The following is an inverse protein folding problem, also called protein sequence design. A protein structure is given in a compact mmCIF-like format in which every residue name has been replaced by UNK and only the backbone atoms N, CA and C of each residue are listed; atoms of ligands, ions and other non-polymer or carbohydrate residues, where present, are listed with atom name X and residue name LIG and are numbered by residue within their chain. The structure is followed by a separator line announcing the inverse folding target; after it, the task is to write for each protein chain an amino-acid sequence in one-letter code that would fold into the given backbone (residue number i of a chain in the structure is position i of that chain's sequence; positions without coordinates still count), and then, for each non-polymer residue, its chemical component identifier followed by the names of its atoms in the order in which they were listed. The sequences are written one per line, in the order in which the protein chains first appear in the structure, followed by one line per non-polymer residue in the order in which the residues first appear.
data_IF_722783334940
#
_entry.id   IF_722783334940
#
_cell.length_a   1.000
_cell.length_b   1.000
_cell.length_c   1.000
_cell.angle_alpha   90.00
_cell.angle_beta   90.00
_cell.angle_gamma   90.00
#
_symmetry.space_group_name_H-M   'P 1'
#
loop_
_entity.id
_entity.type
_entity.pdbx_description
1 polymer ?
#
# COMPACT_ATOMS: atom_id res chain seq x y z
N UNK A 1 -17.10 -11.51 0.39
CA UNK A 1 -18.13 -12.42 0.65
C UNK A 1 -18.89 -12.31 -0.89
N UNK A 2 -18.86 -10.60 -1.30
CA UNK A 2 -19.24 -9.76 -2.95
C UNK A 2 -18.45 -10.38 -3.75
N UNK A 3 -16.95 -9.99 -3.57
CA UNK A 3 -16.48 -10.42 -4.70
C UNK A 3 -15.76 -11.91 -5.46
N UNK A 4 -16.47 -12.57 -4.56
CA UNK A 4 -15.44 -13.99 -4.97
C UNK A 4 -17.36 -14.23 -5.78
N UNK A 5 -18.59 -14.36 -5.75
CA UNK A 5 -19.87 -14.28 -6.85
C UNK A 5 -19.69 -13.76 -7.85
N UNK A 6 -19.32 -12.11 -7.48
CA UNK A 6 -19.13 -11.41 -8.63
C UNK A 6 -18.24 -11.80 -9.47
N UNK A 7 -16.58 -12.72 -9.58
CA UNK A 7 -15.91 -13.11 -9.74
C UNK A 7 -16.07 -14.51 -10.45
N UNK A 8 -16.80 -15.30 -9.77
CA UNK A 8 -17.58 -16.61 -10.37
C UNK A 8 -16.14 -17.37 -10.12
N UNK A 9 -15.79 -17.10 -8.08
CA UNK A 9 -14.77 -17.81 -8.12
C UNK A 9 -15.28 -19.45 -7.21
N UNK A 10 -15.44 -20.15 -8.62
CA UNK A 10 -15.97 -21.45 -8.19
C UNK A 10 -15.31 -22.41 -7.77
N UNK A 11 -13.91 -22.39 -7.87
CA UNK A 11 -12.93 -22.54 -7.09
C UNK A 11 -12.32 -22.70 -5.77
N UNK A 12 -13.01 -21.29 -4.99
CA UNK A 12 -13.07 -20.98 -3.65
C UNK A 12 -13.83 -21.70 -2.57
N UNK A 13 -13.55 -22.24 -1.92
CA UNK A 13 -14.37 -22.99 -0.58
C UNK A 13 -13.93 -22.66 0.56
N UNK A 14 -14.56 -21.37 1.39
CA UNK A 14 -14.73 -20.76 2.56
C UNK A 14 -15.58 -22.07 3.74
N UNK A 15 -14.89 -22.42 4.37
CA UNK A 15 -15.29 -22.83 6.03
C UNK A 15 -15.49 -22.38 7.19
N UNK A 16 -16.68 -21.88 7.50
CA UNK A 16 -17.04 -21.13 8.86
C UNK A 16 -16.83 -22.10 9.95
N UNK A 17 -16.19 -22.13 10.97
CA UNK A 17 -16.21 -22.90 12.33
C UNK A 17 -17.54 -21.92 12.91
N UNK A 18 -18.99 -22.53 13.18
CA UNK A 18 -19.61 -22.38 13.93
C UNK A 18 -19.23 -22.54 15.23
N UNK A 19 -18.80 -21.75 16.43
CA UNK A 19 -18.58 -22.86 17.53
C UNK A 19 -19.18 -22.26 18.63
N UNK A 20 -20.18 -21.21 18.32
CA UNK A 20 -20.79 -20.60 19.25
C UNK A 20 -19.88 -19.29 19.89
N UNK A 21 -18.81 -19.53 20.37
CA UNK A 21 -17.81 -19.11 21.21
C UNK A 21 -16.75 -18.18 20.71
N UNK A 22 -16.70 -16.94 20.58
CA UNK A 22 -15.52 -15.76 20.46
C UNK A 22 -14.58 -15.69 21.72
N UNK A 23 -13.83 -14.57 21.44
CA UNK A 23 -12.98 -14.56 22.73
C UNK A 23 -13.41 -14.47 23.92
N UNK A 24 -13.97 -13.83 24.18
CA UNK A 24 -14.78 -13.32 25.96
C UNK A 24 -15.87 -13.94 26.44
N UNK A 25 -17.05 -14.86 24.93
CA UNK A 25 -17.94 -15.33 25.16
C UNK A 25 -18.65 -15.84 23.97
N UNK A 26 -20.07 -16.09 23.99
CA UNK A 26 -20.75 -16.15 23.00
C UNK A 26 -20.78 -14.79 22.22
N UNK A 27 -20.43 -15.24 20.59
CA UNK A 27 -20.56 -14.50 19.35
C UNK A 27 -22.03 -14.20 19.10
N UNK A 28 -22.33 -12.78 18.45
CA UNK A 28 -23.76 -12.07 17.96
C UNK A 28 -24.69 -13.06 17.27
N UNK A 29 -24.33 -14.42 16.91
CA UNK A 29 -25.09 -14.97 16.21
C UNK A 29 -25.26 -16.58 16.59
N UNK A 30 -24.01 -16.58 17.55
CA UNK A 30 -24.52 -18.08 18.37
C UNK A 30 -24.38 -19.11 17.47
N UNK A 31 -25.00 -20.32 17.79
CA UNK A 31 -25.33 -21.65 16.58
C UNK A 31 -26.77 -21.13 16.22
N UNK A 32 -27.40 -20.14 15.80
CA UNK A 32 -28.28 -20.03 14.60
C UNK A 32 -27.77 -19.66 13.35
N UNK A 33 -28.06 -21.26 12.83
CA UNK A 33 -26.86 -21.33 11.25
C UNK A 33 -27.78 -21.09 10.60
N UNK A 34 -29.32 -20.64 10.29
CA UNK A 34 -29.62 -20.14 9.54
C UNK A 34 -29.50 -18.78 9.58
N UNK A 35 -29.48 -18.04 10.06
CA UNK A 35 -28.65 -16.92 9.78
C UNK A 35 -27.30 -16.31 9.13
N UNK A 36 -26.44 -17.28 9.53
CA UNK A 36 -25.38 -17.44 8.88
C UNK A 36 -25.34 -17.96 7.36
N UNK A 37 -26.32 -19.28 6.77
CA UNK A 37 -26.80 -19.60 5.53
C UNK A 37 -27.42 -18.33 4.81
N UNK A 38 -28.43 -17.82 5.65
CA UNK A 38 -29.62 -16.49 4.90
C UNK A 38 -28.21 -15.08 4.41
N UNK A 39 -27.09 -15.08 4.95
CA UNK A 39 -26.50 -13.79 5.13
C UNK A 39 -25.10 -14.26 3.92
N UNK A 40 -24.45 -15.45 3.85
CA UNK A 40 -23.98 -16.61 2.52
C UNK A 40 -24.52 -16.47 1.34
N UNK A 41 -26.30 -17.38 1.32
CA UNK A 41 -26.89 -17.06 0.20
C UNK A 41 -27.19 -15.62 -0.48
N UNK A 42 -27.76 -14.78 0.25
CA UNK A 42 -27.75 -13.26 -0.47
C UNK A 42 -26.62 -12.70 -1.14
N UNK A 43 -25.62 -13.25 -0.45
CA UNK A 43 -24.52 -12.66 -1.54
C UNK A 43 -23.68 -13.87 -2.69
N UNK A 44 -24.88 -14.56 -2.86
CA UNK A 44 -24.52 -16.05 -3.63
C UNK A 44 -23.46 -16.83 -3.67
N UNK A 45 -23.20 -17.08 -2.80
CA UNK A 45 -22.21 -18.18 -2.10
C UNK A 45 -23.41 -19.66 -2.38
N UNK A 46 -22.80 -21.14 -2.86
CA UNK A 46 -23.59 -22.57 -2.29
C UNK A 46 -22.83 -22.53 -1.38
N UNK A 47 -24.38 -22.90 -0.43
CA UNK A 47 -24.31 -23.43 1.18
C UNK A 47 -24.64 -24.56 1.74
N UNK A 48 -23.17 -25.44 1.98
CA UNK A 48 -23.88 -26.31 2.80
C UNK A 48 -23.28 -26.39 4.16
N UNK A 49 -24.65 -27.08 4.73
CA UNK A 49 -24.30 -27.31 6.12
C UNK A 49 -24.05 -28.40 6.90
N UNK A 50 -23.50 -28.67 7.27
CA UNK A 50 -22.45 -29.90 8.32
C UNK A 50 -23.03 -29.75 10.09
N UNK A 51 -22.93 -30.85 10.38
CA UNK A 51 -22.39 -30.92 11.64
C UNK A 51 -20.87 -31.28 11.40
N UNK A 52 -19.58 -30.28 12.19
CA UNK A 52 -18.62 -29.96 12.13
C UNK A 52 -17.84 -31.21 12.81
N UNK A 53 -18.49 -32.27 13.26
CA UNK A 53 -18.35 -32.75 13.78
C UNK A 53 -17.63 -34.83 13.09
N UNK A 54 -18.56 -34.21 12.13
CA UNK A 54 -19.37 -35.71 11.42
C UNK A 54 -18.17 -35.76 10.12
N UNK A 55 -17.50 -36.70 9.80
CA UNK A 55 -16.03 -36.59 8.72
C UNK A 55 -16.98 -36.99 7.58
N UNK A 56 -17.73 -38.24 7.60
CA UNK A 56 -18.59 -38.46 6.69
C UNK A 56 -19.34 -36.95 5.61
N UNK A 57 -20.06 -36.18 6.69
CA UNK A 57 -20.79 -34.95 6.49
C UNK A 57 -19.49 -33.90 5.50
N UNK A 58 -18.42 -34.13 6.39
CA UNK A 58 -17.34 -32.91 6.12
C UNK A 58 -16.69 -33.39 4.48
N UNK A 59 -16.55 -34.63 3.98
CA UNK A 59 -15.89 -35.11 3.27
C UNK A 59 -17.07 -35.15 2.44
N UNK A 60 -18.39 -35.40 2.50
CA UNK A 60 -19.54 -35.02 1.21
C UNK A 60 -19.68 -33.82 1.09
N UNK A 61 -19.74 -32.88 2.11
CA UNK A 61 -19.25 -31.39 1.55
C UNK A 61 -18.80 -30.99 0.69
N UNK A 62 -17.38 -31.50 0.76
CA UNK A 62 -15.84 -31.66 -0.25
C UNK A 62 -16.22 -31.88 -1.81
N UNK A 63 -16.89 -33.03 -1.90
CA UNK A 63 -17.14 -33.72 -3.19
C UNK A 63 -18.15 -32.74 -3.33
N UNK A 64 -19.61 -31.99 -2.70
CA UNK A 64 -20.27 -31.37 -3.43
C UNK A 64 -19.17 -30.10 -3.93
N UNK A 65 -18.31 -29.53 -3.24
CA UNK A 65 -17.32 -28.27 -3.79
C UNK A 65 -16.62 -28.68 -4.99
N UNK A 66 -16.51 -29.47 -5.17
CA UNK A 66 -15.37 -30.66 -6.78
C UNK A 66 -16.59 -29.98 -7.42
N UNK A 67 -17.68 -30.21 -7.55
CA UNK A 67 -18.77 -29.96 -8.79
C UNK A 67 -19.76 -28.54 -9.01
N UNK A 68 -19.56 -27.88 -8.09
CA UNK A 68 -20.43 -26.69 -7.65
C UNK A 68 -19.37 -25.67 -8.76
N UNK A 69 -20.12 -24.52 -9.64
CA UNK A 69 -20.03 -23.95 -10.50
C UNK A 69 -19.92 -21.98 -9.72
N UNK A 70 -20.22 -21.99 -8.38
CA UNK A 70 -20.39 -20.89 -7.55
C UNK A 70 -19.46 -20.79 -6.44
N UNK A 71 -19.11 -19.93 -5.70
CA UNK A 71 -18.02 -19.69 -4.48
C UNK A 71 -18.86 -20.48 -3.33
N UNK A 72 -17.97 -21.81 -2.92
CA UNK A 72 -19.00 -22.59 -2.01
C UNK A 72 -18.57 -22.48 -0.55
N UNK A 73 -19.50 -22.33 0.83
CA UNK A 73 -19.48 -22.24 1.96
C UNK A 73 -19.87 -23.63 2.85
N UNK A 74 -18.93 -24.32 3.64
CA UNK A 74 -19.13 -25.10 4.35
C UNK A 74 -19.46 -24.38 5.86
N UNK A 75 -20.87 -24.52 6.27
CA UNK A 75 -20.96 -24.30 7.28
C UNK A 75 -21.30 -25.05 8.25
N UNK A 76 -20.14 -25.30 9.37
CA UNK A 76 -19.61 -26.17 9.60
C UNK A 76 -20.22 -26.13 11.28
N UNK A 77 -21.34 -26.69 12.02
CA UNK A 77 -21.78 -26.38 13.72
C UNK A 77 -20.94 -27.34 14.20
N UNK A 78 -19.90 -26.74 15.29
CA UNK A 78 -19.07 -27.50 15.92
C UNK A 78 -19.31 -26.82 17.34
N UNK A 79 -18.52 -27.59 18.40
CA UNK A 79 -18.77 -26.92 19.73
C UNK A 79 -16.76 -26.76 20.24
N UNK A 80 -16.86 -25.12 20.43
CA UNK A 80 -15.37 -25.18 21.35
C UNK A 80 -14.68 -26.18 21.86
N UNK A 81 -13.41 -26.69 22.14
CA UNK A 81 -13.09 -27.15 23.52
C UNK A 81 -13.65 -28.80 22.83
N UNK A 82 -14.41 -29.28 21.50
CA UNK A 82 -14.62 -30.79 21.38
C UNK A 82 -13.54 -31.70 22.07
N UNK A 83 -14.44 -33.00 22.50
CA UNK A 83 -13.47 -33.94 23.08
C UNK A 83 -13.54 -33.77 24.64
N UNK A 84 -13.61 -32.85 25.11
CA UNK A 84 -12.77 -32.81 26.38
C UNK A 84 -13.99 -31.95 27.23
N UNK A 85 -14.60 -32.44 28.22
CA UNK A 85 -15.65 -32.75 29.23
C UNK A 85 -15.21 -30.92 29.72
N UNK A 86 -14.47 -30.58 30.57
CA UNK A 86 -13.95 -29.62 31.40
C UNK A 86 -13.83 -28.37 30.31
N UNK A 87 -13.22 -28.11 28.83
CA UNK A 87 -13.46 -27.30 27.89
C UNK A 87 -14.78 -27.22 27.29
N UNK A 88 -15.43 -28.02 26.77
CA UNK A 88 -16.55 -28.54 25.91
C UNK A 88 -17.46 -27.00 26.04
N UNK A 89 -17.57 -26.38 25.15
CA UNK A 89 -18.30 -24.95 25.02
C UNK A 89 -18.82 -24.04 26.49
N UNK A 90 -17.46 -24.21 26.91
CA UNK A 90 -17.02 -23.52 28.12
C UNK A 90 -16.24 -21.99 27.53
N UNK A 91 -16.89 -20.63 28.13
CA UNK A 91 -16.64 -19.31 28.35
C UNK A 91 -15.15 -19.11 29.18
N UNK A 92 -14.57 -18.47 28.75
CA UNK A 92 -12.87 -17.68 29.73
C UNK A 92 -11.98 -18.40 28.60
N UNK A 93 -11.76 -19.68 27.99
CA UNK A 93 -10.82 -20.61 27.87
C UNK A 93 -10.33 -20.13 26.61
N UNK A 94 -10.57 -19.25 25.54
CA UNK A 94 -10.07 -19.25 24.53
C UNK A 94 -8.81 -18.02 24.61
N UNK A 95 -7.33 -18.86 24.41
CA UNK A 95 -6.30 -18.43 24.32
C UNK A 95 -5.63 -19.22 25.55
N UNK A 96 -6.38 -19.64 26.51
CA UNK A 96 -5.59 -20.20 27.61
C UNK A 96 -5.26 -21.75 26.80
N UNK A 97 -4.05 -21.59 27.79
CA UNK A 97 -2.97 -23.36 27.88
C UNK A 97 -3.53 -23.79 28.68
N UNK A 98 -3.87 -25.23 28.87
CA UNK A 98 -3.84 -25.82 29.96
C UNK A 98 -2.45 -26.19 31.15
N UNK A 99 -3.03 -26.40 32.08
CA UNK A 99 -2.01 -27.22 33.09
C UNK A 99 -1.46 -28.45 32.98
N UNK A 100 -0.32 -28.65 32.90
CA UNK A 100 -0.36 -30.15 33.29
C UNK A 100 -0.94 -31.02 33.56
N UNK A 101 -1.89 -31.07 34.94
CA UNK A 101 -2.65 -31.94 35.16
C UNK A 101 -4.24 -32.54 34.31
N UNK A 102 -4.57 -30.96 33.50
CA UNK A 102 -5.41 -30.41 32.47
C UNK A 102 -5.45 -31.31 31.59
N UNK A 103 -4.05 -31.05 30.79
CA UNK A 103 -3.31 -31.84 29.87
C UNK A 103 -3.34 -33.32 30.02
N UNK A 104 -3.14 -33.89 30.97
CA UNK A 104 -3.17 -35.33 31.68
C UNK A 104 -4.48 -35.82 31.55
N UNK A 105 -5.37 -34.94 32.45
CA UNK A 105 -6.89 -35.32 32.35
C UNK A 105 -7.28 -35.20 30.69
N UNK A 106 -7.35 -34.52 29.86
CA UNK A 106 -7.46 -34.09 28.48
C UNK A 106 -7.13 -35.06 27.79
N UNK A 107 -5.77 -35.81 27.54
CA UNK A 107 -5.48 -36.81 27.04
C UNK A 107 -6.21 -38.26 27.22
N UNK A 108 -6.00 -38.19 28.60
CA UNK A 108 -7.26 -39.40 29.07
C UNK A 108 -7.95 -39.79 28.75
N UNK A 109 -9.04 -38.41 28.45
CA UNK A 109 -10.35 -38.36 28.04
C UNK A 109 -10.50 -38.67 26.08
N UNK A 110 -10.00 -38.34 25.14
CA UNK A 110 -9.70 -38.43 24.11
C UNK A 110 -8.78 -39.52 23.54
N UNK A 111 -8.02 -40.47 24.28
CA UNK A 111 -7.56 -42.01 24.24
C UNK A 111 -6.75 -41.67 22.82
N UNK A 112 -5.91 -41.21 23.31
CA UNK A 112 -4.95 -40.60 21.62
C UNK A 112 -4.13 -41.89 21.71
N UNK A 113 -4.78 -42.92 21.02
CA UNK A 113 -3.60 -43.91 20.42
C UNK A 113 -1.81 -43.31 19.30
N UNK A 114 -1.15 -43.42 20.91
CA UNK A 114 0.35 -43.20 20.44
C UNK A 114 0.61 -43.55 19.19
N UNK A 115 0.16 -44.98 18.67
CA UNK A 115 0.77 -46.12 17.67
C UNK A 115 0.68 -45.56 16.40
N UNK A 116 -0.59 -44.59 16.09
CA UNK A 116 -0.83 -43.87 14.96
C UNK A 116 0.13 -43.09 13.94
N UNK A 117 0.58 -43.80 12.96
CA UNK A 117 1.71 -43.73 11.93
C UNK A 117 0.22 -42.72 11.01
N UNK A 118 0.46 -41.73 11.06
CA UNK A 118 0.43 -40.81 10.51
C UNK A 118 0.80 -40.53 9.20
N UNK A 119 0.54 -40.80 7.98
CA UNK A 119 1.71 -40.67 6.58
C UNK A 119 0.68 -39.69 5.71
N UNK A 120 0.94 -38.34 5.57
CA UNK A 120 -0.29 -37.52 4.89
C UNK A 120 0.61 -38.01 3.32
N UNK A 121 0.11 -38.61 2.49
CA UNK A 121 0.16 -38.78 1.13
C UNK A 121 0.21 -37.66 0.16
N UNK A 122 1.24 -36.32 0.50
CA UNK A 122 0.98 -35.25 -0.25
C UNK A 122 1.10 -35.77 -1.64
N UNK A 123 -0.53 -35.24 -2.43
CA UNK A 123 -0.66 -34.96 -3.76
C UNK A 123 0.31 -34.34 -4.46
N UNK A 124 1.20 -34.60 -5.38
CA UNK A 124 1.95 -33.27 -6.05
C UNK A 124 0.77 -32.58 -6.75
N UNK A 125 0.68 -31.40 -6.63
CA UNK A 125 -0.22 -30.15 -7.21
C UNK A 125 0.45 -30.75 -8.85
N UNK A 126 -0.55 -30.61 -9.31
CA UNK A 126 -0.64 -30.65 -11.16
C UNK A 126 0.78 -29.88 -11.56
N UNK A 127 1.73 -30.02 -12.06
CA UNK A 127 3.09 -29.15 -12.57
C UNK A 127 2.55 -27.91 -13.58
N UNK A 128 2.00 -27.08 -12.97
CA UNK A 128 1.86 -25.92 -13.78
C UNK A 128 2.48 -25.61 -15.12
N UNK A 129 2.43 -25.64 -16.21
CA UNK A 129 2.90 -25.34 -17.40
C UNK A 129 3.12 -23.82 -17.21
N UNK A 130 3.83 -23.06 -16.33
CA UNK A 130 4.59 -22.06 -16.10
C UNK A 130 5.02 -21.44 -17.75
N UNK A 131 4.34 -21.71 -18.87
CA UNK A 131 5.73 -20.95 -20.20
C UNK A 131 6.10 -20.10 -19.61
N UNK A 132 7.38 -20.12 -20.07
CA UNK A 132 8.43 -18.90 -19.49
C UNK A 132 7.47 -17.98 -20.34
N UNK A 133 7.04 -16.97 -19.59
CA UNK A 133 6.57 -15.84 -19.92
C UNK A 133 7.39 -14.77 -20.41
N UNK A 134 7.19 -14.58 -22.11
CA UNK A 134 8.43 -13.46 -22.80
C UNK A 134 8.30 -12.33 -21.78
N UNK A 135 8.81 -11.77 -21.09
CA UNK A 135 9.10 -10.31 -20.71
C UNK A 135 9.61 -9.66 -21.30
N UNK A 136 8.63 -8.71 -22.30
CA UNK A 136 9.34 -7.44 -22.80
C UNK A 136 10.22 -6.38 -22.35
N UNK A 137 11.07 -5.56 -22.86
CA UNK A 137 11.64 -4.62 -22.01
C UNK A 137 10.87 -3.25 -22.30
N UNK A 138 10.16 -2.76 -20.82
CA UNK A 138 9.32 -1.67 -20.76
C UNK A 138 9.82 -0.68 -21.40
N UNK A 139 8.69 -0.06 -22.35
CA UNK A 139 8.91 1.05 -23.28
C UNK A 139 8.40 2.19 -22.11
N UNK A 140 8.80 3.54 -22.45
CA UNK A 140 8.61 4.93 -21.53
C UNK A 140 7.45 5.76 -22.88
N UNK A 141 6.53 6.04 -22.08
CA UNK A 141 5.93 6.92 -22.80
C UNK A 141 6.61 8.17 -23.60
N UNK A 142 6.03 8.64 -24.91
CA UNK A 142 6.85 9.52 -25.57
C UNK A 142 5.73 10.88 -24.91
N UNK A 143 6.61 11.79 -24.17
CA UNK A 143 5.79 13.20 -23.75
C UNK A 143 6.68 14.39 -24.98
N UNK A 144 5.53 15.24 -24.61
CA UNK A 144 6.19 16.38 -26.30
C UNK A 144 7.00 17.14 -25.03
N UNK A 145 7.67 18.35 -25.92
CA UNK A 145 8.24 19.36 -25.07
C UNK A 145 7.26 20.32 -24.35
N UNK A 146 7.51 20.61 -23.27
CA UNK A 146 6.83 21.71 -22.91
C UNK A 146 5.88 21.58 -22.27
N UNK A 147 4.81 20.50 -22.27
CA UNK A 147 3.89 20.04 -21.64
C UNK A 147 3.93 19.28 -20.24
N UNK A 148 2.64 19.69 -19.17
CA UNK A 148 2.78 19.63 -17.89
C UNK A 148 1.97 18.17 -17.60
N UNK A 149 2.17 17.21 -17.08
CA UNK A 149 1.58 16.10 -17.22
C UNK A 149 1.23 15.62 -15.23
N UNK A 150 0.53 15.29 -14.81
CA UNK A 150 -0.08 14.81 -13.90
C UNK A 150 0.66 13.53 -13.42
N UNK A 151 1.15 13.28 -11.90
CA UNK A 151 1.92 12.10 -11.97
C UNK A 151 1.06 10.60 -11.33
N UNK A 152 0.06 10.80 -11.47
CA UNK A 152 -1.13 10.15 -11.25
C UNK A 152 -1.92 9.78 -12.64
N UNK A 153 -1.66 10.14 -13.79
CA UNK A 153 -1.89 10.29 -14.91
C UNK A 153 -0.58 9.43 -15.59
N UNK A 154 0.69 9.95 -15.63
CA UNK A 154 1.66 9.17 -15.61
C UNK A 154 2.10 7.75 -14.99
N UNK A 155 1.38 7.24 -13.79
CA UNK A 155 1.65 6.42 -13.39
C UNK A 155 0.78 5.43 -13.91
N UNK A 156 -0.89 5.85 -14.44
CA UNK A 156 -1.18 4.87 -15.52
C UNK A 156 -0.76 4.53 -16.54
N UNK A 157 -0.34 5.48 -17.29
CA UNK A 157 0.86 5.40 -18.52
C UNK A 157 1.98 4.67 -18.38
N UNK A 158 2.68 4.26 -17.38
CA UNK A 158 3.52 3.33 -17.08
C UNK A 158 3.33 2.08 -16.41
N UNK A 159 1.82 1.77 -15.77
CA UNK A 159 0.94 0.80 -15.83
C UNK A 159 0.90 0.09 -17.00
N UNK A 160 0.29 0.51 -17.60
CA UNK A 160 -0.45 0.65 -19.13
C UNK A 160 0.62 -0.17 -19.95
N UNK A 161 1.83 0.42 -19.78
CA UNK A 161 3.14 0.03 -20.58
C UNK A 161 3.68 -1.11 -20.15
N UNK A 162 3.80 -1.63 -18.83
CA UNK A 162 4.34 -2.90 -17.71
C UNK A 162 3.32 -3.58 -18.16
N UNK A 163 1.59 -3.67 -17.99
CA UNK A 163 0.61 -4.33 -18.41
C UNK A 163 0.98 -5.64 -20.20
N UNK A 164 0.81 -4.24 -20.64
CA UNK A 164 1.53 -4.76 -22.39
C UNK A 164 2.82 -5.54 -22.59
N UNK A 165 3.90 -5.56 -21.95
CA UNK A 165 4.51 -6.01 -21.79
C UNK A 165 5.02 -7.00 -21.09
N UNK A 166 4.03 -7.58 -19.71
CA UNK A 166 4.32 -8.51 -19.28
C UNK A 166 3.06 -8.82 -18.21
N UNK A 167 2.68 -10.46 -18.81
CA UNK A 167 1.14 -10.61 -18.21
C UNK A 167 1.47 -10.88 -16.41
N UNK A 168 2.15 -11.04 -16.00
CA UNK A 168 2.14 -11.26 -14.83
C UNK A 168 1.55 -9.85 -13.95
N UNK A 169 1.64 -8.86 -14.94
CA UNK A 169 1.36 -7.52 -14.17
C UNK A 169 -0.35 -7.76 -14.00
N UNK A 170 -0.96 -7.44 -12.46
CA UNK A 170 -1.99 -7.46 -12.44
C UNK A 170 -2.42 -5.41 -11.90
N UNK A 171 -3.20 -5.02 -12.40
CA UNK A 171 -3.60 -3.99 -11.74
C UNK A 171 -5.38 -4.04 -10.80
N UNK A 172 -5.21 -3.87 -9.65
CA UNK A 172 -6.53 -3.65 -8.73
C UNK A 172 -6.46 -2.24 -8.36
N UNK A 173 -8.19 -1.60 -8.73
CA UNK A 173 -8.31 -0.47 -8.05
C UNK A 173 -10.20 -0.66 -7.31
N UNK A 174 -10.26 0.45 -6.43
CA UNK A 174 -11.03 0.24 -5.78
C UNK A 174 -11.90 1.18 -6.51
N UNK A 175 -12.48 1.38 -7.28
CA UNK A 175 -14.01 2.62 -8.25
C UNK A 175 -13.05 3.87 -8.16
N UNK A 176 -11.75 3.94 -8.60
CA UNK A 176 -11.43 5.03 -8.82
C UNK A 176 -10.58 5.33 -9.76
N UNK A 177 -10.38 4.13 -10.85
CA UNK A 177 -9.50 4.14 -11.57
C UNK A 177 -9.74 4.94 -12.74
N UNK A 178 -10.33 5.73 -13.07
CA UNK A 178 -10.49 6.95 -13.89
C UNK A 178 -9.80 8.36 -12.98
N UNK A 179 -9.47 7.98 -12.11
CA UNK A 179 -9.29 9.22 -11.08
C UNK A 179 -7.65 8.90 -10.69
N UNK A 180 -6.78 7.56 -10.70
CA UNK A 180 -5.79 6.91 -10.47
C UNK A 180 -5.11 6.75 -11.83
N UNK A 181 -5.96 7.03 -12.95
CA UNK A 181 -5.78 6.58 -14.02
C UNK A 181 -5.22 4.62 -14.46
N UNK A 182 -5.65 4.06 -13.30
CA UNK A 182 -5.39 2.70 -13.64
C UNK A 182 -5.96 1.88 -14.41
N UNK A 183 -7.46 2.70 -14.90
CA UNK A 183 -8.85 2.21 -16.51
C UNK A 183 -7.53 2.31 -17.81
N UNK A 184 -6.35 2.95 -17.42
CA UNK A 184 -5.40 2.60 -18.66
C UNK A 184 -4.90 1.28 -19.27
N UNK A 185 -5.04 0.79 -18.03
CA UNK A 185 -4.98 -1.19 -18.29
C UNK A 185 -6.17 -1.85 -18.56
N UNK A 186 -7.09 -1.23 -17.83
CA UNK A 186 -8.42 -1.67 -18.32
C UNK A 186 -8.88 -1.87 -20.01
N UNK A 187 -8.39 -0.60 -20.46
CA UNK A 187 -8.36 -0.71 -21.90
C UNK A 187 -7.26 -1.19 -22.57
N UNK A 188 -6.30 -1.38 -22.53
CA UNK A 188 -5.32 -1.57 -23.11
C UNK A 188 -4.82 -3.53 -23.10
N UNK A 189 -5.22 -3.71 -21.56
CA UNK A 189 -4.81 -5.09 -21.02
C UNK A 189 -5.69 -5.75 -20.23
N UNK A 190 -7.36 -5.85 -20.77
CA UNK A 190 -8.26 -6.23 -19.62
C UNK A 190 -8.54 -7.14 -18.90
N UNK A 191 -7.67 -8.33 -19.64
CA UNK A 191 -7.48 -9.31 -18.08
C UNK A 191 -6.52 -9.53 -17.25
N UNK A 192 -6.16 -8.06 -17.48
CA UNK A 192 -4.93 -7.68 -16.11
C UNK A 192 -5.55 -6.50 -15.36
N UNK A 193 -6.78 -6.43 -15.78
CA UNK A 193 -7.36 -5.43 -14.69
C UNK A 193 -8.74 -5.99 -14.01
N UNK A 194 -8.35 -5.59 -12.02
CA UNK A 194 -9.34 -6.13 -11.59
C UNK A 194 -10.21 -5.21 -10.61
N UNK A 195 -11.62 -4.93 -10.56
CA UNK A 195 -12.01 -4.18 -9.99
C UNK A 195 -12.57 -4.59 -8.95
N UNK A 196 -12.12 -4.12 -7.83
CA UNK A 196 -12.24 -4.23 -6.28
C UNK A 196 -13.61 -3.55 -5.72
N UNK A 197 -14.05 -2.58 -6.44
CA UNK A 197 -15.26 -1.90 -6.12
C UNK A 197 -14.74 -0.88 -4.63
N UNK A 198 -15.74 0.40 -4.17
CA UNK A 198 -15.37 0.57 -2.97
C UNK A 198 -14.83 -0.11 -1.87
N UNK A 199 -14.17 -1.10 -1.52
CA UNK A 199 -13.99 -2.04 -0.83
C UNK A 199 -12.38 -2.05 -0.71
N UNK A 200 -11.12 -1.32 0.01
CA UNK A 200 -10.06 -0.78 -0.15
C UNK A 200 -9.73 -2.17 0.97
N UNK A 201 -10.30 -2.50 1.98
CA UNK A 201 -9.70 -3.12 2.98
C UNK A 201 -9.95 -5.14 2.28
N UNK A 202 -10.40 -4.89 1.36
CA UNK A 202 -10.50 -6.41 0.83
C UNK A 202 -9.73 -6.51 -0.63
N UNK A 203 -9.54 -5.33 -1.28
CA UNK A 203 -8.97 -5.09 -2.54
C UNK A 203 -7.30 -5.11 -2.11
N UNK A 204 -6.56 -4.78 -0.73
CA UNK A 204 -5.68 -4.93 -0.36
C UNK A 204 -5.21 -6.49 0.24
N UNK A 205 -6.05 -7.21 0.83
CA UNK A 205 -6.23 -8.46 1.02
C UNK A 205 -6.44 -8.96 -0.21
N UNK A 206 -6.95 -9.07 -1.30
CA UNK A 206 -6.98 -9.94 -2.82
C UNK A 206 -5.48 -9.61 -3.29
N UNK A 207 -5.23 -8.26 -3.23
CA UNK A 207 -3.87 -8.03 -3.63
C UNK A 207 -2.61 -9.04 -3.58
N UNK A 208 -2.86 -8.67 -1.63
CA UNK A 208 -1.67 -9.72 -1.14
C UNK A 208 -1.49 -10.99 -1.49
N UNK A 209 -3.02 -11.52 -1.64
CA UNK A 209 -2.99 -13.26 -1.69
C UNK A 209 -2.88 -13.54 -3.35
N UNK A 210 -2.96 -12.22 -4.21
CA UNK A 210 -2.61 -12.69 -5.74
C UNK A 210 -0.92 -12.52 -5.88
N UNK A 211 -0.28 -11.66 -5.41
CA UNK A 211 1.07 -11.52 -5.09
C UNK A 211 1.69 -12.33 -4.95
N UNK A 212 1.41 -13.77 -3.90
CA UNK A 212 1.84 -14.45 -2.86
C UNK A 212 1.45 -15.95 -4.13
N UNK A 213 0.44 -15.71 -5.15
CA UNK A 213 0.48 -16.81 -6.10
C UNK A 213 1.46 -16.13 -7.24
N UNK A 214 2.31 -15.63 -7.20
CA UNK A 214 3.72 -14.56 -7.79
C UNK A 214 3.19 -14.00 -9.09
N UNK A 215 2.25 -13.43 -8.92
CA UNK A 215 1.58 -12.43 -9.84
C UNK A 215 2.66 -11.00 -9.04
N UNK A 216 2.90 -9.52 -10.11
CA UNK A 216 3.27 -8.64 -9.77
C UNK A 216 2.17 -7.53 -9.42
N UNK A 217 1.44 -7.25 -8.49
CA UNK A 217 0.06 -6.69 -8.22
C UNK A 217 0.49 -4.62 -8.09
N UNK A 218 0.12 -4.53 -8.86
CA UNK A 218 -0.26 -3.13 -8.51
C UNK A 218 -1.55 -2.54 -7.97
N UNK A 219 -1.53 -1.82 -6.80
CA UNK A 219 -2.92 -1.65 -6.63
C UNK A 219 -3.02 0.12 -6.51
N UNK A 220 -4.05 0.67 -6.33
CA UNK A 220 -4.57 2.11 -6.67
C UNK A 220 -5.61 2.70 -5.96
N UNK A 221 -5.26 3.30 -5.38
CA UNK A 221 -6.70 4.05 -4.34
C UNK A 221 -6.37 5.20 -4.16
N UNK A 222 -7.33 6.51 -3.87
CA UNK A 222 -6.54 7.30 -3.07
C UNK A 222 -5.58 7.53 -1.74
N UNK A 223 -4.91 8.43 -1.74
CA UNK A 223 -3.68 8.20 -0.52
C UNK A 223 -4.63 8.08 0.86
N UNK A 224 -5.57 9.04 0.72
CA UNK A 224 -6.64 9.18 1.81
C UNK A 224 -7.21 7.61 2.30
N UNK A 225 -7.53 6.95 1.40
CA UNK A 225 -8.74 6.18 1.40
C UNK A 225 -8.10 4.58 1.70
N UNK A 226 -6.47 4.78 1.62
CA UNK A 226 -5.63 3.42 1.90
C UNK A 226 -5.99 3.48 3.55
N UNK A 227 -5.78 4.52 4.23
CA UNK A 227 -5.96 4.50 5.73
C UNK A 227 -7.27 3.35 5.93
N UNK A 228 -8.65 3.48 5.19
CA UNK A 228 -9.51 2.50 5.50
C UNK A 228 -9.07 0.84 5.48
N UNK A 229 -7.55 0.67 5.02
CA UNK A 229 -7.35 -0.70 4.53
C UNK A 229 -6.16 -0.70 5.44
N UNK A 230 -5.33 -0.12 6.53
CA UNK A 230 -4.38 0.03 7.18
C UNK A 230 -3.51 -1.23 7.95
N UNK A 231 -4.78 -1.72 8.84
CA UNK A 231 -4.71 -3.32 8.99
C UNK A 231 -3.93 -4.25 8.12
N UNK A 232 -4.59 -4.34 6.86
CA UNK A 232 -4.27 -5.05 5.92
C UNK A 232 -3.18 -4.56 5.30
N UNK A 233 -2.70 -3.43 4.72
CA UNK A 233 -1.59 -3.14 4.69
C UNK A 233 -0.24 -3.48 5.85
N UNK A 234 -0.66 -3.75 7.26
CA UNK A 234 0.32 -3.90 8.33
C UNK A 234 -0.07 -5.53 8.10
N UNK A 235 -0.55 -6.10 7.39
CA UNK A 235 -0.24 -7.43 7.71
C UNK A 235 -0.40 -8.56 6.35
N UNK A 236 -0.49 -7.82 5.29
CA UNK A 236 0.72 -7.68 3.91
C UNK A 236 1.91 -7.57 4.23
N UNK A 237 2.36 -5.94 5.04
CA UNK A 237 4.09 -6.05 5.22
C UNK A 237 4.39 -7.30 5.82
N UNK A 238 3.62 -7.79 7.34
CA UNK A 238 3.90 -8.96 8.12
C UNK A 238 3.92 -9.82 7.24
N UNK A 239 3.70 -10.10 6.22
CA UNK A 239 3.13 -11.07 5.42
C UNK A 239 4.27 -10.88 4.40
N UNK A 240 5.10 -10.04 3.96
CA UNK A 240 6.39 -9.65 3.07
C UNK A 240 5.64 -9.62 1.88
N UNK A 241 4.37 -9.27 1.59
CA UNK A 241 4.16 -8.92 0.47
C UNK A 241 4.85 -7.83 -0.57
N UNK A 242 5.43 -8.77 -2.21
CA UNK A 242 6.21 -8.62 -3.13
C UNK A 242 5.09 -7.53 -3.98
N UNK A 243 4.03 -6.83 -3.01
CA UNK A 243 3.25 -5.57 -3.85
C UNK A 243 3.28 -4.34 -4.39
N UNK A 244 2.90 -3.37 -5.33
CA UNK A 244 2.88 -2.49 -5.12
C UNK A 244 1.65 -1.57 -5.05
N UNK A 245 1.60 -0.21 -3.99
CA UNK A 245 0.26 0.12 -3.83
C UNK A 245 0.93 1.78 -4.04
N UNK A 246 -0.19 2.30 -5.40
CA UNK A 246 -0.27 3.81 -5.48
C UNK A 246 -1.27 4.75 -4.74
N UNK A 247 -0.96 5.53 -4.12
CA UNK A 247 -1.68 6.10 -3.64
C UNK A 247 -1.98 7.69 -4.25
N UNK A 248 -2.76 8.23 -5.25
CA UNK A 248 -2.77 9.01 -5.58
C UNK A 248 -3.63 10.37 -4.91
N UNK A 249 -3.81 11.80 -5.37
CA UNK A 249 -4.45 12.33 -4.72
C UNK A 249 -3.94 13.05 -3.54
N UNK A 250 -2.44 12.98 -3.30
CA UNK A 250 -2.02 12.80 -2.03
C UNK A 250 -1.72 15.23 -2.00
N UNK A 251 -2.11 15.04 -0.60
CA UNK A 251 -1.79 16.18 -0.12
C UNK A 251 -3.23 17.39 -0.59
N UNK A 252 -2.90 18.94 -0.02
CA UNK A 252 -3.96 19.70 0.00
C UNK A 252 -3.77 20.40 -1.57
N UNK A 253 -3.00 19.89 -2.36
CA UNK A 253 -2.74 20.46 -3.71
C UNK A 253 -3.66 19.86 -4.73
N UNK A 254 -4.60 18.81 -4.37
CA UNK A 254 -5.77 18.06 -4.82
C UNK A 254 -7.20 19.09 -5.38
N UNK A 255 -7.10 20.21 -3.96
CA UNK A 255 -8.14 21.63 -3.86
C UNK A 255 -8.85 21.70 -3.87
N UNK A 256 -10.35 21.92 -4.63
CA UNK A 256 -11.87 21.92 -4.33
C UNK A 256 -12.01 20.82 -3.65
N UNK A 257 -12.34 19.59 -3.50
CA UNK A 257 -12.76 18.35 -2.64
C UNK A 257 -12.22 18.37 -1.28
N UNK A 258 -11.20 19.34 -0.83
CA UNK A 258 -11.33 19.31 0.41
C UNK A 258 -10.70 18.20 1.15
N UNK A 259 -10.71 18.21 2.60
CA UNK A 259 -9.83 17.49 3.19
C UNK A 259 -10.27 15.77 3.21
N UNK A 260 -11.23 15.14 2.92
CA UNK A 260 -11.93 14.08 2.92
C UNK A 260 -11.05 13.63 1.96
N UNK A 261 -10.50 13.92 0.95
CA UNK A 261 -9.88 13.33 0.30
C UNK A 261 -8.73 13.69 -0.33
N UNK A 262 -7.82 14.39 0.67
CA UNK A 262 -6.40 14.79 0.92
C UNK A 262 -5.74 13.76 1.64
N UNK A 263 -4.66 13.17 1.18
CA UNK A 263 -3.83 12.20 1.57
C UNK A 263 -2.50 12.99 2.45
N UNK A 264 -2.64 12.82 3.60
CA UNK A 264 -2.07 14.05 4.44
C UNK A 264 -1.02 13.15 5.50
N UNK A 265 -2.11 11.66 5.66
CA UNK A 265 -0.83 10.91 7.03
C UNK A 265 -0.46 9.35 6.16
N UNK A 266 -0.36 9.69 4.57
CA UNK A 266 -0.14 8.39 4.02
C UNK A 266 1.31 7.75 3.88
N UNK A 267 2.40 9.59 4.29
CA UNK A 267 3.87 8.94 4.19
C UNK A 267 3.76 8.31 5.41
N UNK A 268 3.27 8.51 6.53
CA UNK A 268 3.26 8.11 8.41
C UNK A 268 3.30 6.89 8.48
N UNK A 269 1.88 6.81 7.39
CA UNK A 269 1.06 5.46 7.26
C UNK A 269 2.42 4.02 6.67
N UNK A 270 2.66 4.65 5.85
CA UNK A 270 3.73 3.60 5.08
C UNK A 270 5.07 3.80 5.90
N UNK A 271 5.31 4.52 6.37
CA UNK A 271 6.84 4.77 7.10
C UNK A 271 6.79 3.91 8.17
N UNK A 272 5.69 3.45 9.05
CA UNK A 272 5.52 2.80 9.95
C UNK A 272 5.51 1.24 9.17
N UNK A 273 5.41 0.72 8.53
CA UNK A 273 5.37 -0.54 7.98
C UNK A 273 6.50 -1.28 7.83
N UNK A 274 6.80 -2.34 8.42
CA UNK A 274 8.04 -2.69 8.30
C UNK A 274 8.61 -3.14 6.90
N UNK A 275 9.94 -2.69 6.60
CA UNK A 275 10.52 -2.98 5.13
C UNK A 275 9.87 -2.02 4.30
N UNK A 276 8.77 -1.39 4.45
CA UNK A 276 8.13 -0.74 3.41
C UNK A 276 9.38 0.20 2.26
N UNK A 277 8.67 0.31 0.94
CA UNK A 277 9.48 1.03 0.16
C UNK A 277 8.93 2.21 -0.21
N UNK A 278 8.90 3.56 0.09
CA UNK A 278 8.44 4.99 -0.34
C UNK A 278 8.81 5.57 -1.79
N UNK A 279 8.22 5.65 -2.39
CA UNK A 279 8.42 6.81 -3.76
C UNK A 279 7.59 7.86 -3.54
N UNK A 280 8.20 9.25 -3.92
CA UNK A 280 7.47 10.20 -4.15
C UNK A 280 7.81 10.56 -5.57
N UNK A 281 7.40 10.25 -6.91
CA UNK A 281 7.72 10.96 -8.20
C UNK A 281 7.37 12.15 -7.97
N UNK A 282 8.20 13.37 -8.64
CA UNK A 282 7.55 14.68 -9.06
C UNK A 282 7.41 15.04 -10.35
N UNK A 283 7.54 13.98 -11.71
CA UNK A 283 7.13 14.80 -12.51
C UNK A 283 6.47 13.52 -13.22
N UNK A 284 6.58 13.40 -14.83
CA UNK A 284 5.93 12.01 -15.45
C UNK A 284 6.71 11.21 -15.48
N UNK A 285 8.51 11.79 -15.99
CA UNK A 285 9.39 10.83 -16.30
C UNK A 285 10.06 9.79 -15.16
N UNK A 286 10.12 10.93 -14.03
CA UNK A 286 9.96 9.94 -12.58
C UNK A 286 9.44 9.28 -12.26
N UNK A 287 7.72 9.60 -12.34
CA UNK A 287 6.74 8.22 -11.95
C UNK A 287 6.93 7.06 -12.78
N UNK A 288 7.03 6.90 -14.42
CA UNK A 288 7.34 6.02 -15.40
C UNK A 288 8.49 4.87 -14.49
N UNK A 289 9.10 6.04 -14.79
CA UNK A 289 11.04 5.13 -14.11
C UNK A 289 10.75 4.65 -12.94
N UNK A 290 10.31 5.13 -11.66
CA UNK A 290 9.98 4.38 -10.56
C UNK A 290 8.86 3.22 -10.43
N UNK A 291 8.14 3.74 -11.09
CA UNK A 291 6.64 2.43 -11.81
C UNK A 291 7.20 1.44 -12.58
N UNK A 292 8.57 1.37 -13.29
CA UNK A 292 9.58 0.54 -13.41
C UNK A 292 10.36 -0.33 -12.88
N UNK A 293 10.46 0.79 -12.39
CA UNK A 293 11.65 0.20 -10.36
C UNK A 293 10.81 -0.81 -10.12
N UNK A 294 9.69 0.10 -9.27
CA UNK A 294 9.05 -0.97 -8.22
C UNK A 294 8.40 -2.45 -8.71
N UNK A 295 8.16 -2.24 -10.64
CA UNK A 295 7.93 -4.17 -10.77
C UNK A 295 9.04 -5.16 -10.88
N UNK A 296 10.21 -4.50 -10.78
CA UNK A 296 11.39 -4.63 -11.10
C UNK A 296 12.38 -4.91 -9.71
N UNK A 297 11.97 -4.55 -8.61
CA UNK A 297 11.94 -4.78 -6.78
C UNK A 297 11.24 -5.82 -6.51
N UNK A 298 12.11 -7.01 -6.85
CA UNK A 298 11.33 -8.16 -6.26
C UNK A 298 11.86 -8.65 -4.98
N UNK A 299 11.84 -7.77 -3.87
CA UNK A 299 11.83 -7.26 -2.57
C UNK A 299 10.44 -8.13 -1.84
N UNK A 300 10.89 -8.87 -1.04
CA UNK A 300 9.52 -9.36 0.19
C UNK A 300 9.46 -8.03 0.69
N UNK A 301 8.79 -7.05 -0.01
CA UNK A 301 8.05 -5.40 0.71
C UNK A 301 7.02 -5.15 0.06
N UNK A 302 6.37 -5.03 1.19
CA UNK A 302 5.13 -3.75 0.28
C UNK A 302 5.93 -1.70 -0.36
N UNK A 303 5.87 -1.65 -1.40
CA UNK A 303 6.25 -0.52 -2.25
C UNK A 303 4.86 0.21 -2.58
N UNK A 304 5.31 1.60 -2.09
CA UNK A 304 4.39 2.95 -2.03
C UNK A 304 4.66 4.34 -3.00
N UNK A 305 4.07 4.36 -4.09
CA UNK A 305 4.09 5.13 -4.67
C UNK A 305 3.03 5.89 -4.48
N UNK A 306 3.58 7.30 -4.50
CA UNK A 306 2.57 8.89 -3.46
C UNK A 306 2.61 9.22 -5.19
N UNK A 307 1.41 9.72 -5.72
CA UNK A 307 1.18 10.31 -7.30
C UNK A 307 -0.19 11.49 -6.20
N UNK A 308 0.24 12.94 -7.47
CA UNK A 308 -0.23 14.08 -6.75
C UNK A 308 -1.59 14.12 -8.05
N UNK A 309 -2.65 15.06 -7.75
CA UNK A 309 -3.77 15.31 -8.75
C UNK A 309 -3.35 16.97 -9.61
N UNK A 310 -2.48 17.90 -9.35
CA UNK A 310 -2.49 18.51 -10.90
C UNK A 310 -0.96 18.12 -11.46
N UNK A 311 -1.02 18.57 -12.66
CA UNK A 311 -0.33 18.76 -13.66
C UNK A 311 1.11 18.97 -13.35
N UNK A 312 2.21 18.82 -13.38
CA UNK A 312 3.03 19.42 -13.20
C UNK A 312 4.07 19.26 -14.45
N UNK A 313 5.56 20.40 -14.65
CA UNK A 313 6.22 20.14 -15.74
C UNK A 313 7.32 19.11 -15.61
N UNK A 314 7.37 18.58 -16.78
CA UNK A 314 8.51 17.81 -17.12
C UNK A 314 10.09 18.52 -16.80
N UNK A 315 10.40 17.58 -15.72
CA UNK A 315 11.90 18.28 -15.57
C UNK A 315 13.04 17.12 -15.88
N UNK A 316 12.65 15.85 -16.29
CA UNK A 316 13.85 14.87 -16.16
C UNK A 316 13.27 14.58 -17.92
N UNK A 317 14.86 14.07 -18.40
CA UNK A 317 14.72 13.70 -19.17
C UNK A 317 14.70 12.06 -19.67
N UNK A 318 13.93 11.64 -20.95
CA UNK A 318 13.78 9.94 -20.69
C UNK A 318 14.97 9.29 -19.77
N UNK A 319 16.00 9.49 -20.42
CA UNK A 319 17.30 8.95 -19.96
C UNK A 319 17.74 8.91 -18.74
N UNK A 320 17.19 9.53 -17.86
CA UNK A 320 17.36 9.62 -16.61
C UNK A 320 17.08 8.63 -15.97
N UNK A 321 17.91 7.86 -14.79
CA UNK A 321 17.97 6.90 -14.31
C UNK A 321 17.58 7.15 -12.67
N UNK A 322 16.95 6.38 -12.02
CA UNK A 322 16.17 6.21 -10.47
C UNK A 322 16.67 5.03 -9.87
N UNK A 323 17.50 5.53 -8.63
CA UNK A 323 17.76 4.16 -8.08
C UNK A 323 17.14 4.01 -7.02
N UNK A 324 16.99 2.91 -6.39
CA UNK A 324 15.99 2.67 -4.48
C UNK A 324 17.13 3.75 -3.57
N UNK A 325 16.38 4.35 -2.90
CA UNK A 325 17.45 4.70 -1.71
C UNK A 325 18.21 6.10 -2.20
N UNK A 326 18.07 6.27 -2.74
CA UNK A 326 19.21 7.72 -3.87
C UNK A 326 18.13 9.14 -4.05
N UNK A 327 18.27 10.11 -3.87
CA UNK A 327 17.48 11.67 -4.55
C UNK A 327 18.37 11.93 -5.38
N UNK A 328 17.60 12.92 -6.28
CA UNK A 328 18.30 13.86 -7.30
C UNK A 328 18.64 15.18 -6.93
N UNK A 329 19.78 16.07 -7.46
CA UNK A 329 20.41 16.81 -7.08
C UNK A 329 19.78 18.44 -8.76
N UNK A 330 19.03 18.69 -8.37
CA UNK A 330 18.38 19.64 -9.62
C UNK A 330 19.20 20.74 -9.74
N UNK A 331 19.45 21.83 -8.97
CA UNK A 331 20.33 23.06 -8.91
C UNK A 331 21.12 22.90 -7.95
N UNK A 332 22.55 23.80 -8.21
CA UNK A 332 23.54 23.89 -7.13
C UNK A 332 24.36 24.42 -7.85
N UNK A 333 25.16 25.27 -7.14
CA UNK A 333 26.22 26.19 -7.51
C UNK A 333 27.65 26.25 -6.83
N UNK A 334 27.47 25.38 -5.66
CA UNK A 334 28.91 24.91 -5.39
C UNK A 334 29.37 26.50 -4.10
N UNK A 335 28.79 27.71 -4.36
CA UNK A 335 28.55 28.58 -3.40
C UNK A 335 26.94 28.67 -2.73
N UNK A 336 26.30 27.49 -2.29
CA UNK A 336 25.32 27.38 -1.63
C UNK A 336 25.00 27.37 -0.32
N UNK A 337 24.16 28.44 0.29
CA UNK A 337 24.04 28.80 1.11
C UNK A 337 23.36 27.49 2.23
N UNK A 338 22.33 26.91 1.79
CA UNK A 338 21.14 26.39 1.74
C UNK A 338 20.37 25.62 1.03
N UNK A 339 20.14 24.37 1.45
CA UNK A 339 19.31 23.44 0.79
C UNK A 339 18.30 23.25 0.56
N UNK A 340 17.41 23.39 -0.35
CA UNK A 340 15.83 23.29 -0.48
C UNK A 340 15.60 22.03 -0.84
N UNK A 341 14.63 21.06 -0.26
CA UNK A 341 14.38 19.58 -0.21
C UNK A 341 12.55 19.77 -0.73
N UNK A 342 12.26 19.26 -1.66
CA UNK A 342 10.98 19.31 -1.95
C UNK A 342 10.95 17.41 -2.57
N UNK A 343 9.86 16.73 -2.83
CA UNK A 343 9.02 16.01 -3.44
C UNK A 343 7.73 16.62 -3.86
N UNK A 344 7.62 15.49 -4.97
CA UNK A 344 6.02 15.71 -5.97
C UNK A 344 6.09 17.20 -5.95
N UNK A 345 4.90 17.69 -5.46
CA UNK A 345 4.04 19.08 -5.77
C UNK A 345 5.36 20.03 -5.16
N UNK A 346 5.60 20.03 -4.00
CA UNK A 346 6.69 20.68 -3.37
C UNK A 346 7.95 21.26 -3.36
N UNK A 347 8.49 19.88 -4.28
CA UNK A 347 9.73 20.26 -5.31
C UNK A 347 9.42 21.47 -6.68
N UNK A 348 8.46 21.64 -6.64
CA UNK A 348 8.52 22.37 -8.00
C UNK A 348 8.37 23.86 -7.39
N UNK A 349 7.67 24.07 -6.08
CA UNK A 349 7.87 25.32 -5.18
C UNK A 349 9.05 25.15 -4.76
N UNK A 350 9.58 24.40 -4.63
CA UNK A 350 11.16 24.31 -3.96
C UNK A 350 12.22 25.13 -5.31
N UNK A 351 11.69 24.59 -6.27
CA UNK A 351 12.52 25.31 -7.80
C UNK A 351 11.78 26.77 -8.12
N UNK A 352 10.99 27.23 -8.13
CA UNK A 352 10.58 28.83 -7.89
C UNK A 352 10.80 29.17 -6.78
N UNK A 353 11.13 28.97 -5.24
CA UNK A 353 11.56 29.43 -4.21
C UNK A 353 12.98 29.55 -4.53
N UNK A 354 13.82 28.63 -5.39
CA UNK A 354 15.14 28.72 -5.77
C UNK A 354 15.60 30.16 -6.70
N UNK A 355 14.50 30.26 -7.51
CA UNK A 355 14.31 31.56 -8.22
C UNK A 355 14.43 32.77 -7.25
N UNK A 356 13.36 32.70 -6.64
CA UNK A 356 13.03 34.01 -5.53
C UNK A 356 14.45 34.37 -4.94
N UNK A 357 14.78 33.29 -4.26
CA UNK A 357 16.39 33.41 -3.46
C UNK A 357 17.55 33.81 -4.04
N UNK A 358 17.49 33.35 -5.56
CA UNK A 358 18.55 34.00 -6.44
C UNK A 358 18.06 35.47 -6.85
N UNK A 359 17.24 36.23 -6.94
CA UNK A 359 17.07 37.77 -7.09
C UNK A 359 17.76 38.23 -5.91
N UNK A 360 17.55 37.74 -4.72
CA UNK A 360 18.18 37.98 -3.53
C UNK A 360 19.51 37.91 -3.31
N UNK A 361 20.14 37.20 -4.25
CA UNK A 361 21.59 37.16 -4.67
C UNK A 361 22.09 35.54 -3.39
N UNK A 362 21.28 35.24 -2.94
CA UNK A 362 20.92 33.49 -1.96
C UNK A 362 21.22 32.39 -3.20
N UNK A 363 22.21 31.71 -3.05
CA UNK A 363 22.39 31.00 -3.88
C UNK A 363 21.73 29.42 -2.60
N UNK A 364 21.55 28.73 -3.30
CA UNK A 364 20.63 27.28 -2.88
C UNK A 364 20.72 26.41 -3.65
N UNK A 365 20.84 25.19 -3.18
CA UNK A 365 20.38 24.32 -4.19
C UNK A 365 19.10 23.29 -3.57
N UNK A 366 18.70 22.34 -4.61
CA UNK A 366 17.55 21.94 -5.07
C UNK A 366 17.18 20.75 -5.48
N UNK A 367 16.94 19.72 -3.86
CA UNK A 367 17.04 18.19 -4.01
C UNK A 367 15.40 17.80 -4.60
N UNK A 368 15.11 17.06 -4.60
CA UNK A 368 14.29 16.02 -5.24
C UNK A 368 14.26 14.34 -4.32
N UNK A 369 13.73 14.50 -3.43
CA UNK A 369 13.90 13.48 -2.64
C UNK A 369 12.37 12.50 -2.87
N UNK A 370 12.83 11.85 -4.35
CA UNK A 370 11.87 11.07 -5.05
C UNK A 370 11.74 9.62 -4.20
N UNK A 371 12.45 9.10 -3.13
CA UNK A 371 13.18 7.62 -2.24
C UNK A 371 12.85 8.38 -1.32
N UNK A 372 11.80 8.50 -0.08
CA UNK A 372 11.53 8.73 1.06
C UNK A 372 12.07 7.37 1.94
N UNK A 373 11.87 6.07 1.50
CA UNK A 373 12.29 5.28 2.44
C UNK A 373 12.22 4.04 1.59
N UNK A 374 13.99 3.43 1.54
CA UNK A 374 15.18 3.70 2.22
C UNK A 374 15.74 5.03 2.00
N UNK A 375 16.39 5.43 2.80
CA UNK A 375 17.04 6.69 2.23
C UNK A 375 18.55 6.52 2.23
N UNK A 376 19.43 6.81 1.63
CA UNK A 376 20.67 6.85 1.97
C UNK A 376 21.08 8.06 2.73
N UNK A 377 21.02 7.98 3.71
CA UNK A 377 21.31 9.69 4.74
C UNK A 377 22.71 9.90 4.38
N UNK A 378 23.92 9.09 5.02
CA UNK A 378 25.10 9.72 4.28
C UNK A 378 25.26 10.63 3.46
N UNK A 379 25.22 10.24 2.71
CA UNK A 379 25.44 10.59 1.09
C UNK A 379 24.32 12.12 1.43
N UNK A 380 23.06 12.22 1.54
CA UNK A 380 22.32 13.35 1.86
C UNK A 380 22.79 14.44 3.39
N UNK A 381 23.64 13.79 4.15
CA UNK A 381 24.01 14.63 5.49
C UNK A 381 25.65 15.44 4.59
N UNK A 382 26.51 14.70 3.69
CA UNK A 382 27.03 15.35 2.76
C UNK A 382 27.11 15.96 2.21
N UNK A 383 26.04 16.19 1.72
CA UNK A 383 25.70 16.71 0.67
C UNK A 383 24.85 18.28 1.34
N UNK A 384 24.42 18.31 2.15
CA UNK A 384 24.06 19.56 2.97
C UNK A 384 25.30 20.06 3.63
N UNK A 385 26.47 19.30 4.26
CA UNK A 385 27.32 19.71 5.16
C UNK A 385 28.25 20.84 3.61
N UNK A 386 28.04 19.88 2.74
CA UNK A 386 29.18 20.81 1.71
C UNK A 386 28.23 22.08 0.94
N UNK A 387 26.80 22.20 0.92
CA UNK A 387 26.12 23.27 0.88
C UNK A 387 25.30 24.13 1.84
N UNK A 388 26.07 24.45 2.79
CA UNK A 388 25.72 25.97 3.82
C UNK A 388 25.13 24.92 5.28
N UNK A 389 25.24 23.84 5.35
CA UNK A 389 24.91 23.14 6.57
C UNK A 389 23.31 23.80 7.17
N UNK A 390 22.87 24.03 6.00
CA UNK A 390 21.22 24.51 6.58
C UNK A 390 19.99 23.88 5.45
N UNK A 391 19.06 23.44 5.89
CA UNK A 391 18.26 23.01 4.95
C UNK A 391 16.60 23.49 5.17
N UNK A 392 15.86 23.53 4.17
CA UNK A 392 14.41 23.88 4.34
C UNK A 392 13.85 22.53 3.64
N UNK A 393 13.10 21.51 4.39
CA UNK A 393 12.19 20.51 4.07
C UNK A 393 10.82 20.90 3.52
N UNK A 394 10.24 21.11 2.76
CA UNK A 394 8.35 21.34 2.43
C UNK A 394 8.39 20.45 1.73
N UNK A 395 7.05 20.03 2.55
CA UNK A 395 6.05 18.57 2.18
C UNK A 395 4.69 18.93 2.34
N UNK A 396 3.77 18.36 1.09
CA UNK A 396 2.65 18.35 1.31
C UNK A 396 1.51 16.88 2.11
N UNK A 397 2.01 17.13 3.14
CA UNK A 397 1.70 16.05 4.38
C UNK A 397 1.72 16.82 5.93
N UNK A 398 0.90 16.29 6.86
CA UNK A 398 0.78 16.43 8.22
C UNK A 398 2.75 16.50 8.66
N UNK A 399 2.92 17.23 9.66
CA UNK A 399 4.15 17.58 9.85
C UNK A 399 4.60 15.95 10.77
N UNK A 400 3.83 15.27 11.40
CA UNK A 400 3.90 13.95 12.13
C UNK A 400 3.96 12.99 10.97
N UNK A 401 5.35 12.22 11.40
CA UNK A 401 5.76 11.15 10.08
C UNK A 401 6.11 11.17 9.07
N UNK A 402 6.35 12.61 8.68
CA UNK A 402 6.25 12.99 6.98
C UNK A 402 7.88 13.01 7.23
N UNK A 403 8.55 13.85 5.64
CA UNK A 403 9.95 13.99 5.27
C UNK A 403 10.43 14.30 7.00
N UNK A 404 9.99 15.36 6.92
CA UNK A 404 10.16 16.79 8.03
C UNK A 404 10.66 15.93 9.02
N UNK A 405 10.12 15.12 9.75
CA UNK A 405 9.85 14.67 11.54
C UNK A 405 11.35 13.40 10.90
N UNK A 406 11.14 12.71 9.62
CA UNK A 406 12.57 11.49 9.35
C UNK A 406 13.71 12.04 9.19
N UNK A 407 13.52 13.44 8.51
CA UNK A 407 15.07 14.00 8.40
C UNK A 407 15.95 14.82 9.77
N UNK A 408 14.46 15.55 10.69
CA UNK A 408 15.16 16.06 11.88
C UNK A 408 15.82 14.87 12.18
N UNK A 409 15.40 13.69 12.98
CA UNK A 409 15.64 12.33 13.95
C UNK A 409 16.88 12.00 12.98
N UNK A 410 17.55 11.92 11.59
CA UNK A 410 18.41 11.51 11.11
C UNK A 410 19.51 12.93 11.13
N UNK A 411 19.10 14.14 10.73
CA UNK A 411 20.48 15.04 11.28
C UNK A 411 20.40 15.84 12.61
N UNK A 412 19.89 14.97 13.78
CA UNK A 412 20.02 14.92 15.13
C UNK A 412 21.75 15.30 15.09
N UNK A 413 22.55 16.01 16.19
CA UNK A 413 23.94 16.10 16.42
C UNK A 413 24.74 16.05 15.06
N UNK A 414 23.99 16.49 14.17
CA UNK A 414 25.30 16.52 12.79
C UNK A 414 25.29 18.18 12.41
N UNK A 415 25.28 19.10 13.04
CA UNK A 415 25.05 20.65 13.40
C UNK A 415 24.27 21.26 11.94
N UNK A 416 23.77 20.47 11.18
CA UNK A 416 23.15 20.88 10.27
C UNK A 416 21.47 21.78 10.48
N UNK A 417 21.11 23.07 10.30
CA UNK A 417 20.01 23.23 10.98
C UNK A 417 19.26 22.79 9.95
N UNK A 418 18.27 22.72 10.23
CA UNK A 418 16.91 22.09 9.57
C UNK A 418 15.64 23.10 10.08
N UNK A 419 14.39 23.51 9.20
CA UNK A 419 13.42 24.25 9.38
C UNK A 419 12.45 23.11 8.01
N UNK A 420 11.12 22.71 8.71
CA UNK A 420 10.34 22.29 8.18
C UNK A 420 9.12 22.89 7.98
N UNK A 421 8.47 22.87 6.53
CA UNK A 421 7.47 23.77 6.18
C UNK A 421 6.02 22.19 6.00
N UNK A 422 5.56 21.71 6.75
CA UNK A 422 4.11 20.78 6.45
C UNK A 422 2.55 21.53 6.81
N UNK A 423 2.05 20.98 6.74
CA UNK A 423 0.53 20.75 7.01
C UNK A 423 0.20 20.75 8.36
N UNK A 424 -0.27 21.71 9.07
CA UNK A 424 -0.20 21.61 10.53
C UNK A 424 -1.70 21.59 11.32
N UNK A 425 -2.58 22.06 10.26
CA UNK A 425 -4.22 21.95 10.54
C UNK A 425 -5.18 21.34 9.84
N UNK A 426 -6.19 20.99 10.03
CA UNK A 426 -6.82 20.29 9.25
C UNK A 426 -7.38 21.08 7.51
N UNK A 427 -7.24 20.70 6.59
CA UNK A 427 -7.28 21.54 5.68
C UNK A 427 -9.07 21.85 5.16
N UNK A 428 -9.39 22.68 4.00
CA UNK A 428 -10.56 23.21 3.71
C UNK A 428 -10.74 22.86 2.44
N UNK A 429 -11.20 23.31 1.62
CA UNK A 429 -11.60 23.58 -0.21
C UNK A 429 -10.93 24.97 -0.61
N UNK A 430 -10.71 24.50 -1.81
CA UNK A 430 -9.84 25.89 -2.26
C UNK A 430 -8.91 25.32 -3.63
N UNK A 431 -8.65 26.53 -4.08
CA UNK A 431 -7.43 26.56 -5.27
C UNK A 431 -6.26 25.41 -5.14
N UNK A 432 -5.64 24.76 -5.62
CA UNK A 432 -4.48 24.40 -5.31
C UNK A 432 -3.52 25.68 -5.08
N UNK A 433 -3.64 26.73 -5.38
CA UNK A 433 -2.53 27.84 -5.56
C UNK A 433 -2.66 28.59 -3.97
N UNK A 434 -3.86 28.85 -3.33
CA UNK A 434 -4.87 29.13 -2.29
C UNK A 434 -4.26 28.52 -1.16
N UNK A 435 -4.57 27.05 -1.47
CA UNK A 435 -3.99 25.91 -0.44
C UNK A 435 -2.47 25.82 -0.17
N UNK A 436 -1.94 25.55 -0.69
CA UNK A 436 -0.67 25.84 -0.97
C UNK A 436 0.29 26.84 -0.21
N UNK A 437 -0.50 28.37 -0.75
CA UNK A 437 -0.21 29.73 0.41
C UNK A 437 -0.57 29.22 1.81
N UNK A 438 -1.43 29.16 1.88
CA UNK A 438 -2.81 29.23 3.76
C UNK A 438 -1.86 28.13 4.03
N UNK A 439 -1.33 26.89 3.93
CA UNK A 439 -0.67 26.13 4.59
C UNK A 439 1.10 26.59 4.51
N UNK A 440 1.43 27.61 4.16
CA UNK A 440 2.81 27.81 4.13
C UNK A 440 4.19 26.45 3.63
N UNK A 441 3.17 26.18 2.33
CA UNK A 441 4.14 25.20 1.79
C UNK A 441 4.30 25.78 0.03
N UNK A 442 4.10 26.49 -0.32
CA UNK A 442 4.52 27.69 -1.51
C UNK A 442 5.85 28.53 -2.03
N UNK A 443 6.30 28.56 -2.56
CA UNK A 443 8.04 29.00 -3.30
C UNK A 443 7.84 29.74 -2.28
N UNK A 444 6.63 31.02 -2.09
CA UNK A 444 6.74 32.18 -1.35
C UNK A 444 7.52 32.12 0.19
N UNK A 445 6.26 30.93 0.69
CA UNK A 445 7.30 30.46 2.43
C UNK A 445 8.18 29.59 2.36
N UNK A 446 8.60 29.42 1.11
CA UNK A 446 10.09 28.56 1.27
C UNK A 446 10.83 29.63 1.60
N UNK A 447 10.81 30.40 0.45
CA UNK A 447 12.03 31.40 0.45
C UNK A 447 11.90 32.19 1.92
N UNK A 448 11.02 32.35 2.21
CA UNK A 448 10.40 33.11 3.54
C UNK A 448 11.16 32.80 5.01
N UNK A 449 11.09 31.47 4.51
CA UNK A 449 12.01 29.94 5.72
C UNK A 449 13.20 30.22 5.68
N UNK A 450 13.37 30.19 4.18
CA UNK A 450 15.53 30.32 4.10
C UNK A 450 15.96 31.40 4.35
N UNK A 451 15.28 32.28 3.83
CA UNK A 451 16.23 33.79 4.61
C UNK A 451 16.39 33.62 6.32
N UNK A 452 15.00 33.52 6.70
CA UNK A 452 15.16 33.17 8.11
C UNK A 452 15.65 32.33 9.13
N UNK A 453 16.06 31.25 8.25
CA UNK A 453 17.22 30.27 8.44
C UNK A 453 18.53 30.89 8.37
N UNK A 454 18.60 31.56 7.51
CA UNK A 454 20.12 31.96 7.33
C UNK A 454 20.41 33.76 8.02
N UNK A 455 19.08 33.86 8.87
CA UNK A 455 19.35 34.63 9.64
C UNK A 455 19.74 34.36 11.01
N UNK A 456 19.41 33.17 11.27
CA UNK A 456 19.95 32.59 12.62
C UNK A 456 21.04 31.55 13.06
#
# INVERSE_FOLDING_TARGET
MQLAPYYNLSNLCAIIDINRLGQRGETMVGWNIDKYSKRFASFGWEVEIINGHNIAQIISAFRKFRRTKRPFVILAKTVKGKGISFLENKEGLHGRTLTNTELKNALDEIHIDENIDFRINKSRPAKNNNEKLLIKKPFITRYAQNISIATREAYGNALSNLAKTNKNILAVDAEVSNSTFAEKVKFSAWRQFIEAFVAEQNMISLSLGLSIKGFNVFTSSFAAFLTRAHDQLRMAALSKAPMTVCGSHAGVSIGQDGASQMGLDDISMFRDLPQSIIFYPSDAISTEKITQLAATLNKNSIKYIRTTRPKTPIIYLPKEIFFLGDFKILRKSGKDKIVLIGAGITLHESIKANEILNKKNINSAVIDLYCIKPLKIRKLISFIKKHGKRVIVTEDHYEEGGIGEMLNHELSNTGIKISNLAIKETPHSGTTEELLRKYCIDSDSIARAAIKLLSS
#
